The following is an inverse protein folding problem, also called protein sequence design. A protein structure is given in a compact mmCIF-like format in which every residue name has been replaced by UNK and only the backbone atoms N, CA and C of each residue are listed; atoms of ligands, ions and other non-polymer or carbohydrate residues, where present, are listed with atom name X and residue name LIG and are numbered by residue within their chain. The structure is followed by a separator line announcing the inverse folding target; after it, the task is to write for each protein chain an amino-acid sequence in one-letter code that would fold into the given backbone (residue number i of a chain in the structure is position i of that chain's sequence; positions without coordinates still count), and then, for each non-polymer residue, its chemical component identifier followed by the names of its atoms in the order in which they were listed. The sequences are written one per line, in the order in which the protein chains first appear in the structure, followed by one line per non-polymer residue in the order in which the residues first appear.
data_IF_561684465091
#
_entry.id   IF_561684465091
#
_cell.length_a   1.000
_cell.length_b   1.000
_cell.length_c   1.000
_cell.angle_alpha   90.00
_cell.angle_beta   90.00
_cell.angle_gamma   90.00
#
_symmetry.space_group_name_H-M   'P 1'
#
loop_
_entity.id
_entity.type
_entity.pdbx_description
1 polymer ?
#
# COMPACT_ATOMS: atom_id res chain seq x y z
N UNK A 1 10.98 15.77 37.72
CA UNK A 1 9.96 14.87 36.58
C UNK A 1 9.37 14.40 37.98
N UNK A 2 8.27 14.70 37.81
CA UNK A 2 6.76 14.37 38.36
C UNK A 2 6.35 13.22 38.70
N UNK A 3 6.09 12.57 39.74
CA UNK A 3 6.19 10.77 39.83
C UNK A 3 4.89 10.32 39.21
N UNK A 4 4.17 10.90 38.89
CA UNK A 4 2.73 10.54 38.29
C UNK A 4 2.16 10.43 36.69
N UNK A 5 3.86 10.51 36.00
CA UNK A 5 3.60 10.43 34.64
C UNK A 5 4.15 8.76 34.01
N UNK A 6 4.61 8.17 34.83
CA UNK A 6 5.10 6.99 34.53
C UNK A 6 4.04 5.85 33.98
N UNK A 7 4.19 5.53 32.76
CA UNK A 7 3.16 4.31 32.21
C UNK A 7 3.74 3.10 32.90
N UNK A 8 2.83 2.23 33.41
CA UNK A 8 3.06 0.86 33.42
C UNK A 8 3.09 -0.46 32.59
N UNK A 9 4.34 -1.12 31.88
CA UNK A 9 4.99 -1.68 30.94
C UNK A 9 3.91 -2.73 30.71
N UNK A 10 3.53 -3.33 32.04
CA UNK A 10 3.26 -4.50 32.00
C UNK A 10 0.97 -4.60 31.15
N UNK A 11 1.16 -3.36 31.49
CA UNK A 11 -0.51 -2.77 30.60
C UNK A 11 -0.48 -3.09 28.94
N UNK A 12 0.99 -2.78 28.69
CA UNK A 12 1.16 -2.50 27.12
C UNK A 12 1.33 -3.95 26.81
N UNK A 13 2.54 -5.21 27.45
CA UNK A 13 2.82 -5.62 26.91
C UNK A 13 1.61 -6.63 26.61
N UNK A 14 0.49 -6.71 27.89
CA UNK A 14 -0.62 -7.64 28.05
C UNK A 14 -1.46 -7.83 26.36
N UNK A 15 -0.79 -6.46 25.62
CA UNK A 15 -1.77 -6.25 24.47
C UNK A 15 -1.06 -5.71 23.01
N UNK A 16 0.67 -6.12 23.20
CA UNK A 16 1.32 -6.30 22.38
C UNK A 16 0.66 -6.30 20.91
N UNK A 17 0.05 -7.32 20.94
CA UNK A 17 -0.35 -8.47 19.63
C UNK A 17 -1.37 -7.66 18.78
N UNK A 18 -2.15 -6.33 19.75
CA UNK A 18 -3.32 -6.04 19.68
C UNK A 18 -2.61 -4.31 19.01
N UNK A 19 -1.09 -4.33 18.68
CA UNK A 19 -0.39 -2.99 18.23
C UNK A 19 0.12 -2.97 17.14
N UNK A 20 0.13 -1.82 15.79
CA UNK A 20 0.95 -2.17 14.68
C UNK A 20 2.05 -1.32 14.84
N UNK A 21 3.26 -2.23 14.33
CA UNK A 21 4.04 -1.54 14.68
C UNK A 21 4.58 -0.47 13.38
N UNK A 22 4.62 0.87 14.07
CA UNK A 22 4.79 2.28 12.82
C UNK A 22 6.33 2.90 13.24
N UNK A 23 7.16 3.42 11.74
CA UNK A 23 8.36 3.52 11.74
C UNK A 23 8.56 4.57 12.67
N UNK A 24 7.61 5.32 13.08
CA UNK A 24 7.59 6.72 13.87
C UNK A 24 7.62 6.39 15.17
N UNK A 25 7.38 5.28 15.68
CA UNK A 25 7.10 4.85 17.08
C UNK A 25 5.21 5.13 16.85
N UNK A 26 5.05 4.94 18.80
CA UNK A 26 3.67 5.17 19.30
C UNK A 26 4.10 5.66 20.49
N UNK A 27 3.05 6.97 20.91
CA UNK A 27 3.43 7.63 21.91
C UNK A 27 2.71 6.13 23.21
N UNK A 28 3.56 5.78 24.18
CA UNK A 28 2.98 4.98 25.37
C UNK A 28 2.30 5.63 25.84
N UNK A 29 1.57 6.88 26.12
CA UNK A 29 0.77 7.30 26.87
C UNK A 29 -0.54 7.18 25.80
N UNK A 30 -0.28 7.38 24.95
CA UNK A 30 -1.98 6.77 23.80
C UNK A 30 -2.11 5.44 23.81
N UNK A 31 -1.16 4.72 23.88
CA UNK A 31 -1.29 3.33 23.99
C UNK A 31 -2.02 3.02 25.22
N UNK A 32 -1.57 3.59 26.50
CA UNK A 32 -2.21 3.16 27.90
C UNK A 32 -3.45 3.78 27.85
N UNK A 33 -3.80 4.90 27.16
CA UNK A 33 -4.77 5.21 27.66
C UNK A 33 -5.96 4.50 27.03
N UNK A 34 -6.08 4.17 25.68
CA UNK A 34 -6.98 3.08 24.85
C UNK A 34 -6.39 1.62 25.19
N UNK A 35 -5.42 1.33 25.75
CA UNK A 35 -5.57 -0.12 26.81
C UNK A 35 -6.02 0.16 27.83
N UNK A 36 -5.96 1.20 28.90
CA UNK A 36 -6.58 0.96 29.87
C UNK A 36 -7.78 1.01 30.09
N UNK A 37 -8.54 1.66 29.06
CA UNK A 37 -9.74 2.31 29.38
C UNK A 37 -10.38 3.49 29.98
N UNK A 38 -9.60 4.22 30.10
CA UNK A 38 -10.47 5.64 30.62
C UNK A 38 -9.26 5.92 31.86
N UNK A 39 -9.61 7.08 32.93
CA UNK A 39 -8.71 7.08 33.90
C UNK A 39 -9.54 6.25 35.26
N UNK A 40 -9.59 5.06 35.75
CA UNK A 40 -10.26 4.85 36.18
C UNK A 40 -10.79 2.93 36.12
N UNK A 41 -8.83 2.16 36.84
CA UNK A 41 -8.64 1.11 36.49
C UNK A 41 -9.57 -0.42 36.87
N UNK A 42 -10.83 -0.35 36.92
CA UNK A 42 -12.25 -1.45 37.11
C UNK A 42 -12.82 -1.69 35.88
N UNK A 43 -12.29 -3.07 35.43
CA UNK A 43 -13.35 -3.82 34.56
C UNK A 43 -12.32 -3.29 32.88
N UNK A 44 -12.35 -4.26 32.09
CA UNK A 44 -12.30 -3.80 30.57
C UNK A 44 -13.32 -3.00 30.39
N UNK A 45 -13.59 -1.26 29.85
CA UNK A 45 -14.48 -0.44 29.30
C UNK A 45 -15.27 -1.43 28.21
N UNK A 46 -16.33 -1.58 28.25
CA UNK A 46 -17.02 -2.22 27.18
C UNK A 46 -16.56 -1.64 25.63
N UNK A 47 -16.57 -2.19 25.15
CA UNK A 47 -15.53 -1.83 23.48
C UNK A 47 -16.84 -0.92 22.90
N UNK A 48 -18.00 -0.68 23.82
CA UNK A 48 -19.10 0.17 22.90
C UNK A 48 -18.94 1.89 23.78
N UNK A 49 -18.32 1.65 24.75
CA UNK A 49 -17.32 2.94 25.93
C UNK A 49 -16.45 3.54 25.02
N UNK A 50 -15.44 2.60 25.04
CA UNK A 50 -14.45 3.48 24.06
C UNK A 50 -14.76 3.52 23.01
N UNK A 51 -15.91 3.05 21.98
CA UNK A 51 -16.44 3.72 20.31
C UNK A 51 -16.97 4.99 20.54
N UNK A 52 -18.13 4.78 21.46
CA UNK A 52 -19.28 6.05 22.27
C UNK A 52 -18.08 7.35 22.39
N UNK A 53 -16.48 7.03 23.13
CA UNK A 53 -15.67 8.23 23.42
C UNK A 53 -15.26 8.49 21.79
N UNK A 54 -14.77 7.69 21.29
CA UNK A 54 -13.87 8.04 19.98
C UNK A 54 -14.76 8.82 18.83
N UNK A 55 -15.74 7.81 18.83
CA UNK A 55 -16.79 9.01 17.86
C UNK A 55 -17.35 10.40 17.89
N UNK A 56 -17.33 10.47 19.60
CA UNK A 56 -17.68 12.18 20.24
C UNK A 56 -16.17 12.64 19.82
N UNK A 57 -15.24 12.35 19.83
CA UNK A 57 -13.71 13.16 19.20
C UNK A 57 -14.02 13.22 18.13
N UNK A 58 -14.47 12.17 16.93
CA UNK A 58 -14.66 12.33 16.01
C UNK A 58 -14.77 13.71 15.33
N UNK A 59 -16.71 13.55 15.99
CA UNK A 59 -17.48 14.07 15.82
C UNK A 59 -16.99 16.03 15.97
N UNK A 60 -16.35 16.25 17.30
CA UNK A 60 -15.58 17.27 16.81
C UNK A 60 -14.58 17.34 15.56
N UNK A 61 -13.81 16.63 15.40
CA UNK A 61 -13.14 16.80 14.14
C UNK A 61 -13.46 17.25 13.34
N UNK A 62 -14.67 16.33 12.83
CA UNK A 62 -15.51 17.22 11.91
C UNK A 62 -16.35 18.31 11.56
N UNK A 63 -16.54 18.81 12.97
CA UNK A 63 -17.10 19.94 13.20
C UNK A 63 -16.23 21.07 12.49
N UNK A 64 -14.69 20.99 12.98
CA UNK A 64 -13.84 21.72 12.67
C UNK A 64 -13.24 21.45 11.30
N UNK A 65 -13.56 20.63 10.63
CA UNK A 65 -13.62 20.37 9.17
C UNK A 65 -14.62 21.37 8.35
N UNK A 66 -15.98 21.43 8.88
CA UNK A 66 -16.89 22.12 8.36
C UNK A 66 -16.46 23.35 8.58
N UNK A 67 -16.03 23.74 9.52
CA UNK A 67 -15.61 25.48 9.37
C UNK A 67 -13.85 25.38 9.03
N UNK A 68 -13.60 24.78 8.05
CA UNK A 68 -12.17 24.72 7.73
C UNK A 68 -11.78 25.85 6.79
N UNK A 69 -13.01 26.56 5.94
CA UNK A 69 -12.68 28.13 5.34
C UNK A 69 -12.92 29.12 6.43
N UNK A 70 -12.75 28.74 7.49
CA UNK A 70 -12.83 30.16 8.58
C UNK A 70 -11.31 30.07 9.39
N UNK A 71 -10.77 28.85 9.54
CA UNK A 71 -9.20 28.66 9.81
C UNK A 71 -8.24 29.14 9.38
N UNK A 72 -7.28 29.81 9.85
CA UNK A 72 -5.80 30.21 9.29
C UNK A 72 -4.51 29.28 8.94
N UNK A 73 -4.99 27.95 9.27
CA UNK A 73 -4.58 26.43 9.02
C UNK A 73 -4.87 25.23 8.83
N UNK A 74 -5.60 25.57 7.47
CA UNK A 74 -6.62 24.08 7.59
C UNK A 74 -5.90 23.30 7.65
N UNK A 75 -4.29 22.96 7.07
CA UNK A 75 -3.93 21.22 7.21
C UNK A 75 -3.70 20.76 8.46
N UNK A 76 -3.50 22.01 9.61
CA UNK A 76 -3.14 21.67 10.90
C UNK A 76 -4.49 20.70 11.06
N UNK A 77 -5.91 20.78 10.81
CA UNK A 77 -6.69 20.25 11.83
C UNK A 77 -6.67 18.72 10.99
N UNK A 78 -6.32 18.47 10.26
CA UNK A 78 -6.13 17.13 9.35
C UNK A 78 -4.65 16.35 9.92
N UNK A 79 -3.85 17.54 9.99
CA UNK A 79 -2.99 16.87 10.53
C UNK A 79 -3.23 16.33 12.32
N UNK A 80 -3.52 17.44 12.53
CA UNK A 80 -4.77 16.79 14.07
C UNK A 80 -5.19 15.56 14.13
N UNK A 81 -6.25 15.58 13.12
CA UNK A 81 -7.05 14.36 13.15
C UNK A 81 -6.40 13.24 13.01
N UNK A 82 -5.80 12.96 11.81
CA UNK A 82 -4.76 12.04 11.48
C UNK A 82 -4.44 10.93 12.62
N UNK A 83 -3.19 12.03 12.84
CA UNK A 83 -2.27 11.63 14.26
C UNK A 83 -3.38 11.07 15.07
N UNK A 84 -4.36 11.92 15.50
CA UNK A 84 -5.63 10.93 16.63
C UNK A 84 -6.15 9.98 15.96
N UNK A 85 -6.72 9.71 14.96
CA UNK A 85 -6.69 8.60 14.16
C UNK A 85 -6.04 7.64 14.36
N UNK A 86 -4.61 7.46 14.15
CA UNK A 86 -3.72 6.61 13.98
C UNK A 86 -3.37 6.40 16.00
N UNK A 87 -3.74 6.92 16.53
CA UNK A 87 -3.31 6.49 17.94
C UNK A 87 -4.61 5.68 18.65
N UNK A 88 -5.47 6.40 18.41
CA UNK A 88 -7.25 6.25 18.88
C UNK A 88 -7.15 4.53 18.35
N UNK A 89 -6.55 4.04 17.45
CA UNK A 89 -6.73 2.81 16.53
C UNK A 89 -4.89 2.06 16.23
N UNK A 90 -5.04 1.50 17.28
CA UNK A 90 -3.70 0.69 17.32
C UNK A 90 -3.62 -0.79 16.67
N UNK A 91 -4.46 -1.53 16.26
CA UNK A 91 -4.51 -3.03 16.29
C UNK A 91 -4.56 -2.99 14.53
N UNK A 92 -5.22 -1.92 13.52
CA UNK A 92 -5.37 -1.77 12.29
C UNK A 92 -5.82 -0.78 11.83
N UNK A 93 -4.57 0.36 11.22
CA UNK A 93 -4.88 1.76 10.97
C UNK A 93 -6.38 1.40 9.25
N UNK A 94 -6.14 0.27 9.02
CA UNK A 94 -6.48 0.11 7.58
C UNK A 94 -8.34 -1.08 8.06
N UNK A 95 -8.74 -0.48 9.38
CA UNK A 95 -10.09 -0.68 9.10
C UNK A 95 -11.17 0.62 8.68
N UNK A 96 -11.93 -0.24 8.15
CA UNK A 96 -13.70 0.66 7.99
C UNK A 96 -13.97 1.45 9.26
N UNK A 97 -13.47 0.91 10.51
CA UNK A 97 -14.06 1.74 11.45
C UNK A 97 -13.38 2.80 11.90
N UNK A 98 -11.79 2.82 11.21
CA UNK A 98 -11.03 4.22 11.88
C UNK A 98 -11.51 5.07 10.49
N UNK A 99 -12.04 4.96 10.02
CA UNK A 99 -12.26 6.03 8.89
C UNK A 99 -10.71 6.92 8.16
N UNK A 100 -9.71 6.10 8.39
CA UNK A 100 -8.54 6.77 8.21
C UNK A 100 -8.53 7.04 6.15
N UNK A 101 -9.09 6.05 6.04
CA UNK A 101 -9.43 6.07 4.39
C UNK A 101 -9.74 6.85 3.66
N UNK A 102 -10.96 7.49 3.80
CA UNK A 102 -11.42 8.23 3.79
C UNK A 102 -10.54 9.99 3.98
N UNK A 103 -10.44 10.00 5.09
CA UNK A 103 -10.11 10.92 5.56
C UNK A 103 -8.66 11.58 5.00
N UNK A 104 -7.59 10.37 4.64
CA UNK A 104 -6.48 10.83 3.99
C UNK A 104 -6.99 11.25 2.23
N UNK A 105 -7.73 10.40 2.00
CA UNK A 105 -8.26 10.82 0.60
C UNK A 105 -8.57 12.32 0.54
N UNK A 106 -9.73 12.75 1.48
CA UNK A 106 -10.00 14.10 1.67
C UNK A 106 -8.95 14.84 1.79
N UNK A 107 -7.99 14.75 2.75
CA UNK A 107 -6.84 15.86 2.74
C UNK A 107 -6.20 15.45 1.79
N UNK A 108 -5.87 15.02 1.10
CA UNK A 108 -5.26 14.90 0.05
C UNK A 108 -5.39 15.55 -1.42
N UNK A 109 -6.58 15.19 -1.61
CA UNK A 109 -7.26 16.05 -2.85
C UNK A 109 -7.65 17.77 -2.40
N UNK A 110 -8.18 18.14 -0.99
CA UNK A 110 -8.22 19.45 -0.47
C UNK A 110 -7.43 20.44 -0.75
N UNK A 111 -5.85 19.99 -0.28
CA UNK A 111 -4.64 20.77 -1.21
C UNK A 111 -4.20 20.55 -2.05
N UNK A 112 -4.41 19.77 -2.82
CA UNK A 112 -3.40 19.10 -4.17
C UNK A 112 -3.34 20.92 -4.97
N UNK A 113 -4.56 21.51 -4.97
CA UNK A 113 -4.23 22.96 -5.40
C UNK A 113 -3.80 24.04 -5.16
N UNK A 114 -3.43 24.03 -3.59
CA UNK A 114 -2.89 25.18 -2.83
C UNK A 114 -1.47 25.01 -3.05
N UNK A 115 -0.63 25.90 -3.72
CA UNK A 115 0.57 25.99 -3.48
C UNK A 115 1.49 26.57 -2.28
N UNK A 116 0.38 26.64 -1.03
CA UNK A 116 1.16 27.13 -0.10
C UNK A 116 1.83 25.82 0.66
N UNK A 117 1.09 24.50 0.95
CA UNK A 117 1.02 23.19 1.49
C UNK A 117 1.84 22.35 0.20
N UNK A 118 2.41 22.45 -0.70
CA UNK A 118 2.83 21.43 -1.88
C UNK A 118 4.47 21.49 -0.51
N UNK A 119 4.73 22.41 -0.61
CA UNK A 119 6.23 21.84 0.42
C UNK A 119 6.29 21.77 1.57
N UNK A 120 5.39 21.61 2.11
CA UNK A 120 5.00 21.46 4.04
C UNK A 120 5.12 20.29 4.17
N UNK A 121 5.77 19.79 5.24
CA UNK A 121 6.34 18.76 5.37
C UNK A 121 5.45 17.90 6.12
N UNK A 122 4.06 18.73 6.46
CA UNK A 122 3.06 17.87 7.06
C UNK A 122 1.95 16.94 6.27
N UNK A 123 1.83 18.27 5.00
CA UNK A 123 1.14 17.64 3.78
C UNK A 123 1.75 16.32 3.11
N UNK A 124 3.52 16.33 3.15
CA UNK A 124 3.94 15.46 2.42
C UNK A 124 3.81 13.87 3.42
N UNK A 125 3.44 14.23 4.92
CA UNK A 125 3.42 13.19 5.65
C UNK A 125 2.25 12.36 5.42
N UNK A 126 1.01 13.47 5.24
CA UNK A 126 -0.61 12.85 4.67
C UNK A 126 -0.16 11.69 3.70
N UNK A 127 0.39 12.26 2.41
CA UNK A 127 0.69 11.48 1.02
C UNK A 127 1.34 10.19 1.79
N UNK A 128 2.19 10.43 2.52
CA UNK A 128 3.68 9.06 2.68
C UNK A 128 2.99 7.75 3.57
N UNK A 129 1.92 8.80 4.33
CA UNK A 129 0.57 7.71 5.49
C UNK A 129 -0.48 7.33 4.08
N UNK A 130 -0.37 7.68 3.05
CA UNK A 130 -1.87 6.89 2.41
C UNK A 130 -1.15 6.26 1.09
N UNK A 131 0.22 6.48 0.79
CA UNK A 131 1.24 5.67 0.19
C UNK A 131 1.59 4.63 1.13
N UNK A 132 1.86 4.51 2.21
CA UNK A 132 2.12 2.95 3.17
C UNK A 132 0.89 2.47 3.59
N UNK A 133 0.36 3.00 3.73
CA UNK A 133 -1.10 2.54 4.30
C UNK A 133 -1.88 1.66 3.30
N UNK A 134 -2.51 2.30 2.18
CA UNK A 134 -3.66 2.64 1.29
C UNK A 134 -2.93 2.27 0.22
N UNK A 135 -2.04 2.44 -0.78
CA UNK A 135 -1.85 2.78 -2.20
C UNK A 135 -1.54 0.93 -2.34
N UNK A 136 -1.80 0.45 -3.77
CA UNK A 136 -1.99 -0.66 -4.56
C UNK A 136 -1.02 -0.41 -5.59
N UNK A 137 -0.17 0.96 -5.91
CA UNK A 137 0.92 1.41 -6.86
C UNK A 137 1.58 2.39 -6.40
N UNK A 138 2.59 1.98 -5.24
CA UNK A 138 2.97 3.44 -4.53
C UNK A 138 3.95 4.25 -5.65
N UNK A 139 4.34 3.06 -6.66
CA UNK A 139 5.44 4.52 -7.95
C UNK A 139 4.32 5.31 -8.63
N UNK A 140 2.83 5.08 -8.73
CA UNK A 140 2.24 6.15 -9.51
C UNK A 140 1.88 6.97 -8.87
N UNK A 141 1.48 7.41 -7.23
CA UNK A 141 1.44 8.07 -6.19
C UNK A 141 2.72 8.77 -5.97
N UNK A 142 3.55 8.24 -6.17
CA UNK A 142 5.03 8.90 -6.25
C UNK A 142 5.51 10.13 -7.65
N UNK A 143 4.81 9.38 -8.63
CA UNK A 143 5.07 9.82 -10.44
C UNK A 143 4.02 11.06 -10.20
N UNK A 144 2.65 10.77 -9.39
CA UNK A 144 1.52 12.05 -9.52
C UNK A 144 2.26 13.13 -8.56
N UNK A 145 2.57 12.84 -7.24
CA UNK A 145 3.13 14.23 -6.08
C UNK A 145 4.42 14.89 -6.91
N UNK A 146 5.54 13.88 -7.98
CA UNK A 146 6.43 14.48 -8.32
C UNK A 146 6.14 15.70 -9.65
N UNK A 147 5.25 15.22 -10.27
CA UNK A 147 3.87 15.89 -11.35
C UNK A 147 3.43 17.24 -10.60
N UNK A 148 2.63 17.30 -9.90
CA UNK A 148 1.91 17.94 -8.64
C UNK A 148 3.12 19.13 -8.08
N UNK A 149 4.26 18.91 -7.76
CA UNK A 149 5.13 19.35 -7.62
C UNK A 149 5.31 19.10 -5.71
N UNK A 150 4.67 18.15 -5.41
CA UNK A 150 4.01 18.14 -4.03
C UNK A 150 5.61 17.62 -2.99
N UNK A 151 5.94 18.14 -2.50
CA UNK A 151 7.16 17.44 -1.55
C UNK A 151 8.51 17.92 -2.36
N UNK A 152 8.59 18.32 -3.72
CA UNK A 152 9.73 18.47 -4.32
C UNK A 152 11.46 19.17 -3.69
N UNK A 153 10.92 19.91 -2.77
CA UNK A 153 11.97 20.63 -2.08
C UNK A 153 12.41 19.85 -0.63
N UNK A 154 11.78 19.06 -0.37
CA UNK A 154 11.41 18.08 0.75
C UNK A 154 12.80 16.77 1.19
N UNK A 155 13.82 16.76 1.26
CA UNK A 155 14.58 15.53 0.85
C UNK A 155 14.05 14.17 1.53
N UNK A 156 12.76 14.47 2.64
CA UNK A 156 11.74 13.37 3.13
C UNK A 156 11.25 12.44 1.80
N UNK A 157 10.34 13.31 0.74
CA UNK A 157 10.12 12.60 -0.24
C UNK A 157 10.91 11.83 -0.94
N UNK A 158 12.18 12.42 -1.28
CA UNK A 158 13.40 11.27 -2.10
C UNK A 158 13.66 10.24 -1.24
N UNK A 159 14.04 10.45 -0.02
CA UNK A 159 14.72 9.32 0.94
C UNK A 159 13.44 7.95 0.63
N UNK A 160 11.79 8.44 0.92
CA UNK A 160 10.76 7.86 0.83
C UNK A 160 10.66 7.09 -0.38
N UNK A 161 10.64 7.64 -1.52
CA UNK A 161 10.39 6.87 -2.31
C UNK A 161 11.77 6.11 -3.20
N UNK A 162 13.20 6.05 -2.59
CA UNK A 162 14.04 5.95 -3.06
C UNK A 162 14.39 4.36 -1.95
N UNK A 163 13.60 4.47 -0.68
CA UNK A 163 13.57 3.58 0.08
C UNK A 163 12.85 2.73 -0.41
N UNK A 164 11.48 2.88 -1.06
CA UNK A 164 10.53 2.17 -1.33
C UNK A 164 10.90 1.33 -2.90
N UNK A 165 11.37 2.13 -3.83
CA UNK A 165 12.00 1.33 -5.17
C UNK A 165 13.83 0.47 -4.30
N UNK A 166 14.25 0.77 -3.68
CA UNK A 166 15.15 -0.33 -2.51
C UNK A 166 14.44 -1.80 -2.21
N UNK A 167 13.43 -1.62 -1.17
CA UNK A 167 12.59 -3.07 -1.03
C UNK A 167 12.04 -3.45 -2.77
N UNK A 168 11.27 -2.73 -3.58
CA UNK A 168 11.14 -3.38 -4.94
C UNK A 168 12.31 -3.86 -5.39
N UNK A 169 13.45 -3.71 -5.08
CA UNK A 169 14.51 -4.56 -5.54
C UNK A 169 15.26 -3.50 -7.07
N UNK A 170 14.61 -2.18 -7.23
CA UNK A 170 14.69 -1.54 -8.41
C UNK A 170 16.05 -0.62 -7.43
N UNK A 171 17.19 -0.79 -7.62
CA UNK A 171 18.37 -0.14 -7.30
C UNK A 171 18.99 1.06 -7.98
N UNK A 172 18.96 0.68 -9.42
CA UNK A 172 19.08 1.97 -10.51
C UNK A 172 18.15 3.28 -10.07
N UNK A 173 16.68 2.87 -10.49
CA UNK A 173 16.31 3.78 -10.07
C UNK A 173 15.91 4.77 -8.96
N UNK A 174 16.19 3.41 -7.86
CA UNK A 174 16.51 4.35 -6.37
C UNK A 174 17.70 5.40 -5.85
N UNK A 175 19.24 5.17 -6.87
CA UNK A 175 20.20 6.11 -7.07
C UNK A 175 19.62 7.10 -8.26
N UNK A 176 18.86 6.88 -9.38
CA UNK A 176 18.42 8.23 -9.93
C UNK A 176 17.67 9.31 -9.00
N UNK A 177 16.51 8.20 -7.93
CA UNK A 177 15.87 9.55 -7.14
C UNK A 177 16.56 10.24 -6.22
N UNK A 178 17.54 9.79 -5.59
CA UNK A 178 18.67 10.25 -4.67
C UNK A 178 19.71 11.52 -5.36
N UNK A 179 19.97 10.99 -6.48
CA UNK A 179 20.81 12.00 -7.32
C UNK A 179 19.49 13.21 -8.08
N UNK A 180 18.35 13.11 -8.34
CA UNK A 180 17.36 14.01 -8.39
C UNK A 180 16.97 14.89 -6.95
N UNK A 181 16.82 14.03 -6.51
CA UNK A 181 16.73 14.93 -4.76
C UNK A 181 18.05 15.77 -4.39
N UNK A 182 19.39 15.21 -5.08
CA UNK A 182 20.22 16.48 -4.25
C UNK A 182 20.35 17.33 -5.63
N UNK A 183 20.06 17.36 -6.98
CA UNK A 183 20.10 18.46 -8.00
C UNK A 183 18.96 19.19 -7.68
N UNK A 184 17.99 18.82 -7.21
CA UNK A 184 16.92 19.81 -6.49
C UNK A 184 17.27 20.39 -5.80
N UNK A 185 18.10 20.65 -4.44
CA UNK A 185 18.59 20.73 -3.12
C UNK A 185 17.59 20.70 -2.36
N UNK A 186 16.88 19.68 -2.26
CA UNK A 186 16.02 19.31 -1.49
C UNK A 186 16.19 19.34 0.07
N UNK A 187 15.88 19.93 1.19
CA UNK A 187 16.04 20.42 2.94
C UNK A 187 15.32 19.48 3.50
N UNK A 188 16.40 19.03 4.74
CA UNK A 188 18.12 19.14 4.56
C UNK A 188 18.16 18.22 3.69
N UNK A 189 19.44 19.07 2.84
CA UNK A 189 20.56 18.12 1.98
C UNK A 189 21.23 17.22 2.70
N UNK A 190 22.14 17.55 3.90
CA UNK A 190 22.95 17.22 4.29
C UNK A 190 22.02 15.34 5.01
N UNK A 191 20.91 15.26 5.26
CA UNK A 191 20.43 14.25 5.45
C UNK A 191 20.51 13.36 4.44
N UNK A 192 19.65 13.91 3.22
CA UNK A 192 19.42 13.35 2.40
C UNK A 192 21.17 13.04 1.75
N UNK A 193 21.92 13.23 1.88
CA UNK A 193 23.36 12.85 1.18
C UNK A 193 23.52 11.60 2.10
N UNK A 194 23.52 12.13 3.63
CA UNK A 194 23.59 10.69 4.29
C UNK A 194 23.03 9.46 4.00
N UNK A 195 21.74 9.82 3.83
CA UNK A 195 20.83 8.69 3.76
C UNK A 195 21.33 8.19 2.09
N UNK A 196 22.25 8.62 0.81
CA UNK A 196 22.29 8.39 -0.25
C UNK A 196 23.50 7.27 0.02
N UNK A 197 24.40 8.07 0.68
CA UNK A 197 25.94 6.63 1.31
C UNK A 197 25.11 6.18 2.02
N UNK A 198 24.25 5.69 2.78
CA UNK A 198 24.07 4.28 3.46
C UNK A 198 23.73 3.49 2.68
N UNK A 199 22.58 4.12 1.20
CA UNK A 199 21.77 3.37 0.00
C UNK A 199 23.40 2.81 -0.18
N UNK A 200 24.31 3.52 -0.51
CA UNK A 200 25.21 3.01 -1.50
C UNK A 200 25.77 1.88 -1.07
N UNK A 201 26.34 2.21 0.67
CA UNK A 201 26.90 1.15 1.49
C UNK A 201 25.89 -0.09 1.77
N UNK A 202 24.40 -0.02 1.57
CA UNK A 202 23.95 -1.15 1.24
C UNK A 202 23.72 -1.78 0.14
N UNK A 203 24.19 -1.38 -1.09
CA UNK A 203 23.96 -1.61 -2.15
C UNK A 203 25.70 -2.30 -2.72
N UNK A 204 26.47 -1.87 -2.23
CA UNK A 204 27.83 -2.46 -2.10
C UNK A 204 28.27 -4.14 -1.26
N UNK A 205 27.53 -4.02 0.29
CA UNK A 205 26.92 -5.06 1.01
C UNK A 205 26.21 -5.87 0.15
N UNK A 206 25.23 -5.69 -0.77
CA UNK A 206 24.31 -6.48 -0.88
C UNK A 206 25.02 -7.66 -1.66
N UNK A 207 25.38 -9.15 -1.41
CA UNK A 207 25.46 -10.01 -2.04
C UNK A 207 25.01 -9.86 -3.35
N UNK A 208 25.44 -9.59 -4.54
CA UNK A 208 24.59 -10.47 -5.91
C UNK A 208 24.36 -11.40 -5.96
N UNK A 209 23.43 -11.96 -6.26
CA UNK A 209 23.51 -13.49 -6.03
C UNK A 209 24.57 -14.00 -6.72
N UNK A 210 25.42 -14.52 -6.43
CA UNK A 210 26.83 -15.02 -6.57
C UNK A 210 26.47 -16.30 -6.34
N UNK A 211 26.65 -17.36 -7.82
CA UNK A 211 26.34 -18.48 -8.05
C UNK A 211 27.02 -19.55 -6.81
N UNK A 212 26.20 -19.15 -5.50
CA UNK A 212 26.20 -20.62 -4.56
C UNK A 212 25.53 -21.95 -5.10
N UNK A 213 26.56 -22.83 -4.63
CA UNK A 213 26.04 -24.05 -5.78
C UNK A 213 24.69 -24.40 -5.25
N UNK A 214 24.19 -24.30 -6.35
CA UNK A 214 22.69 -24.10 -6.71
C UNK A 214 22.28 -25.41 -6.73
N UNK A 215 22.03 -26.12 -5.73
CA UNK A 215 21.22 -27.99 -6.36
C UNK A 215 19.89 -27.92 -5.85
N UNK A 216 18.67 -28.42 -6.30
CA UNK A 216 18.88 -29.62 -7.05
C UNK A 216 19.55 -29.15 -8.76
N UNK A 217 20.45 -30.07 -9.26
CA UNK A 217 20.78 -29.98 -10.95
C UNK A 217 20.17 -29.78 -11.84
N UNK A 218 18.64 -29.23 -11.73
CA UNK A 218 17.62 -28.84 -12.43
C UNK A 218 16.68 -28.20 -12.37
N UNK A 219 16.78 -26.72 -12.48
CA UNK A 219 15.54 -25.61 -12.02
C UNK A 219 14.66 -26.26 -12.75
N UNK A 220 13.32 -26.00 -11.49
CA UNK A 220 11.73 -26.59 -12.34
C UNK A 220 11.73 -25.48 -12.64
N UNK A 221 12.06 -24.62 -13.88
CA UNK A 221 11.61 -23.74 -14.60
C UNK A 221 10.38 -24.29 -15.51
N UNK A 222 9.41 -23.25 -14.67
CA UNK A 222 7.74 -23.41 -15.22
C UNK A 222 7.86 -23.24 -17.08
N UNK A 223 7.89 -23.87 -18.08
CA UNK A 223 8.19 -23.56 -19.35
C UNK A 223 7.03 -22.29 -19.44
N UNK A 224 6.97 -20.77 -20.39
CA UNK A 224 6.29 -20.07 -20.09
C UNK A 224 5.07 -20.23 -21.49
N UNK A 225 3.84 -19.92 -21.33
CA UNK A 225 3.09 -20.99 -22.34
C UNK A 225 3.56 -22.83 -22.45
N UNK A 226 4.29 -22.97 -21.80
CA UNK A 226 3.85 -24.82 -21.82
C UNK A 226 2.55 -25.01 -21.84
N UNK A 227 2.26 -25.94 -23.03
CA UNK A 227 1.42 -26.97 -23.12
C UNK A 227 0.81 -27.91 -21.69
N UNK A 228 -0.48 -27.76 -21.52
CA UNK A 228 -0.26 -28.38 -19.75
C UNK A 228 -0.58 -29.95 -20.82
N UNK A 229 0.48 -30.89 -20.80
CA UNK A 229 0.88 -32.28 -20.89
C UNK A 229 0.21 -33.20 -19.63
N UNK A 230 -0.59 -33.41 -19.42
CA UNK A 230 -0.54 -34.68 -17.58
C UNK A 230 -0.03 -36.37 -18.40
N UNK A 231 1.33 -36.25 -17.62
CA UNK A 231 2.01 -37.27 -17.70
C UNK A 231 1.33 -38.91 -17.52
N UNK A 232 0.63 -38.89 -16.77
CA UNK A 232 -0.09 -39.99 -16.62
C UNK A 232 -2.08 -40.07 -16.69
N UNK A 233 -2.45 -39.40 -17.64
CA UNK A 233 -3.65 -39.31 -18.33
C UNK A 233 -3.07 -40.79 -19.34
N UNK A 234 -3.90 -41.66 -18.53
CA UNK A 234 -4.61 -42.70 -19.38
C UNK A 234 -4.61 -42.84 -20.46
N UNK A 235 -5.26 -43.83 -21.82
CA UNK A 235 -5.64 -43.44 -23.20
C UNK A 235 -7.01 -43.34 -23.15
N UNK A 236 -7.78 -43.23 -22.18
CA UNK A 236 -9.12 -42.99 -22.18
C UNK A 236 -9.42 -41.65 -22.72
N UNK A 237 -10.43 -41.20 -23.76
CA UNK A 237 -10.65 -40.37 -23.87
C UNK A 237 -11.32 -39.13 -22.63
N UNK A 238 -10.92 -38.23 -21.65
CA UNK A 238 -11.28 -37.68 -20.87
C UNK A 238 -12.38 -37.29 -21.57
N UNK A 239 -13.37 -36.75 -20.75
CA UNK A 239 -14.57 -35.36 -21.28
C UNK A 239 -13.93 -34.54 -21.28
N UNK A 240 -14.00 -33.81 -22.74
CA UNK A 240 -13.44 -32.31 -23.01
C UNK A 240 -14.28 -31.49 -22.19
N UNK A 241 -13.85 -30.57 -21.83
CA UNK A 241 -13.91 -29.60 -21.06
C UNK A 241 -14.42 -28.45 -22.46
N UNK A 242 -15.77 -28.17 -23.00
CA UNK A 242 -16.51 -27.24 -23.42
C UNK A 242 -15.47 -25.59 -23.27
N UNK A 243 -14.66 -25.44 -22.58
CA UNK A 243 -14.16 -24.30 -22.24
C UNK A 243 -12.83 -24.18 -22.33
N UNK A 244 -11.74 -25.43 -22.31
CA UNK A 244 -10.97 -25.00 -22.56
C UNK A 244 -10.54 -24.76 -24.15
N UNK A 245 -9.58 -23.88 -24.77
CA UNK A 245 -8.95 -23.28 -25.38
C UNK A 245 -8.55 -24.94 -26.16
N UNK A 246 -8.65 -25.27 -27.10
CA UNK A 246 -8.01 -26.28 -27.73
C UNK A 246 -6.87 -25.76 -28.75
N UNK A 247 -5.77 -26.40 -28.96
CA UNK A 247 -4.28 -25.95 -29.18
C UNK A 247 -5.10 -26.57 -30.49
N UNK A 248 -5.06 -24.86 -31.17
CA UNK A 248 -5.35 -24.35 -32.52
C UNK A 248 -3.63 -25.03 -33.17
N UNK A 249 -3.68 -26.11 -33.96
CA UNK A 249 -2.39 -26.54 -34.78
C UNK A 249 -2.85 -25.11 -35.95
N UNK A 250 -2.18 -23.72 -35.54
CA UNK A 250 -2.06 -22.58 -36.79
C UNK A 250 -1.31 -23.00 -38.09
N UNK A 251 -1.60 -23.49 -38.92
CA UNK A 251 -1.28 -23.18 -40.44
C UNK A 251 -0.60 -21.75 -40.75
N UNK A 252 0.38 -21.54 -40.29
CA UNK A 252 0.60 -19.85 -40.00
C UNK A 252 0.03 -19.25 -41.36
N UNK A 253 -0.35 -17.97 -40.61
CA UNK A 253 -1.40 -16.88 -41.79
C UNK A 253 -0.16 -16.74 -42.85
N UNK A 254 -0.49 -17.07 -44.34
CA UNK A 254 -0.01 -16.71 -45.23
C UNK A 254 -0.40 -15.16 -45.92
N UNK A 255 -0.47 -14.40 -44.62
CA UNK A 255 -1.06 -13.03 -45.25
C UNK A 255 0.02 -12.24 -45.61
N UNK A 256 -0.20 -12.22 -47.11
CA UNK A 256 0.38 -11.26 -48.14
C UNK A 256 -0.54 -9.88 -47.80
N UNK A 257 0.06 -8.91 -46.90
CA UNK A 257 -0.41 -7.89 -46.64
C UNK A 257 -0.20 -7.06 -47.90
N UNK A 258 -1.21 -6.43 -48.60
CA UNK A 258 -1.48 -5.27 -49.57
C UNK A 258 -0.70 -4.70 -49.32
N UNK A 259 0.33 -4.17 -50.37
CA UNK A 259 1.02 -2.63 -50.70
C UNK A 259 0.83 -1.73 -50.46
N UNK A 260 -0.10 -1.34 -49.08
CA UNK A 260 0.43 0.02 -48.95
C UNK A 260 1.64 0.08 -48.06
N UNK A 261 2.23 1.64 -48.28
CA UNK A 261 3.69 1.51 -47.44
C UNK A 261 3.37 1.91 -46.13
N UNK A 262 3.77 0.77 -45.05
CA UNK A 262 3.90 1.09 -43.85
C UNK A 262 4.85 2.18 -42.89
N UNK A 263 3.98 3.01 -41.94
CA UNK A 263 4.96 3.79 -41.43
C UNK A 263 6.28 2.72 -40.94
N UNK A 264 7.45 3.55 -41.01
CA UNK A 264 8.25 2.59 -40.23
C UNK A 264 8.23 3.18 -38.67
N UNK A 265 8.82 2.13 -37.84
CA UNK A 265 8.48 1.97 -36.46
C UNK A 265 9.92 2.70 -36.54
N UNK A 266 10.04 4.04 -35.25
CA UNK A 266 10.76 4.63 -35.09
C UNK A 266 11.97 3.50 -34.22
N UNK A 267 13.19 3.28 -34.76
CA UNK A 267 14.53 2.33 -34.55
C UNK A 267 15.43 3.49 -33.44
N UNK A 268 15.88 2.74 -32.59
CA UNK A 268 16.64 3.98 -31.90
C UNK A 268 18.53 3.47 -31.27
N UNK A 269 18.52 2.89 -32.84
CA UNK A 269 19.64 1.83 -32.26
C UNK A 269 21.29 2.96 -33.05
N UNK A 270 20.40 4.10 -33.46
CA UNK A 270 22.01 4.70 -33.69
C UNK A 270 22.13 6.17 -32.85
N UNK A 271 21.07 6.54 -31.90
CA UNK A 271 20.83 7.65 -31.00
C UNK A 271 21.66 7.52 -29.77
N UNK A 272 23.46 6.90 -30.12
CA UNK A 272 24.43 6.55 -28.66
C UNK A 272 24.52 8.22 -28.38
N UNK A 273 23.66 9.23 -28.35
CA UNK A 273 24.33 10.41 -27.83
C UNK A 273 23.04 11.46 -27.44
N UNK A 274 22.03 10.86 -27.47
CA UNK A 274 20.95 11.70 -26.81
C UNK A 274 20.21 10.77 -25.73
N UNK A 275 21.16 9.70 -25.28
CA UNK A 275 19.82 8.60 -24.63
C UNK A 275 19.65 9.20 -23.17
N UNK A 276 18.41 9.92 -23.33
CA UNK A 276 17.85 9.98 -21.24
C UNK A 276 17.48 11.19 -21.02
N UNK A 277 17.30 12.32 -22.30
CA UNK A 277 16.08 13.31 -22.13
C UNK A 277 14.90 12.80 -22.38
N UNK A 278 14.02 12.30 -21.25
CA UNK A 278 12.16 12.29 -21.33
C UNK A 278 11.46 13.10 -22.32
N UNK A 279 11.51 12.51 -23.25
CA UNK A 279 10.30 13.74 -24.38
C UNK A 279 9.42 13.81 -23.52
N UNK A 280 9.87 15.63 -23.70
CA UNK A 280 8.69 16.78 -22.49
C UNK A 280 7.76 17.19 -23.76
N UNK A 281 7.04 15.95 -23.66
CA UNK A 281 5.88 16.06 -24.80
C UNK A 281 4.44 15.86 -24.38
N UNK A 282 4.22 17.45 -23.96
CA UNK A 282 2.54 17.92 -23.80
C UNK A 282 1.96 17.95 -22.73
N UNK A 283 1.15 18.45 -22.28
CA UNK A 283 0.40 18.62 -21.10
C UNK A 283 -0.12 16.95 -20.94
N UNK A 284 0.63 16.14 -19.97
CA UNK A 284 -0.14 15.13 -19.91
C UNK A 284 -1.86 14.93 -19.14
N UNK A 285 -2.65 15.06 -20.23
CA UNK A 285 -4.14 14.80 -19.60
C UNK A 285 -4.13 13.89 -19.23
N UNK A 286 -4.87 13.71 -17.81
CA UNK A 286 -5.14 12.06 -16.97
C UNK A 286 -4.24 12.12 -15.82
N UNK A 287 -3.62 12.88 -16.09
CA UNK A 287 -3.01 13.06 -14.23
C UNK A 287 -3.00 13.78 -13.36
N UNK A 288 -4.75 14.27 -14.09
CA UNK A 288 -4.81 15.58 -12.89
C UNK A 288 -5.71 15.15 -11.32
N UNK A 289 -5.88 13.75 -11.48
CA UNK A 289 -6.57 12.72 -10.11
C UNK A 289 -6.41 11.19 -10.35
N UNK A 290 -5.50 11.15 -8.95
CA UNK A 290 -5.51 9.82 -8.93
C UNK A 290 -6.06 8.61 -8.45
N UNK A 291 -7.51 9.19 -8.09
CA UNK A 291 -8.63 8.00 -8.33
C UNK A 291 -9.05 7.90 -6.45
N UNK A 292 -10.02 7.65 -6.30
CA UNK A 292 -10.54 6.58 -5.06
C UNK A 292 -9.37 5.47 -5.06
N UNK A 293 -9.01 4.84 -3.71
CA UNK A 293 -8.36 3.60 -4.11
C UNK A 293 -9.64 2.73 -4.05
N UNK A 294 -11.23 2.57 -3.52
CA UNK A 294 -11.85 1.76 -3.87
C UNK A 294 -12.67 1.86 -5.78
N UNK A 295 -12.37 3.27 -6.37
CA UNK A 295 -12.26 2.86 -7.90
C UNK A 295 -11.72 2.87 -8.67
N UNK A 296 -9.91 2.42 -8.50
CA UNK A 296 -8.78 1.35 -8.88
C UNK A 296 -9.05 0.41 -8.79
N UNK A 297 -9.70 -0.50 -7.61
CA UNK A 297 -9.62 -1.82 -7.48
C UNK A 297 -10.86 -2.57 -7.37
N UNK A 298 -12.01 -1.77 -7.89
CA UNK A 298 -13.72 -2.31 -8.58
C UNK A 298 -13.53 -3.58 -9.51
N UNK A 299 -12.70 -3.29 -10.43
CA UNK A 299 -12.76 -4.36 -11.38
C UNK A 299 -11.68 -5.63 -10.58
N UNK A 300 -11.18 -5.30 -9.43
CA UNK A 300 -10.05 -6.71 -9.24
C UNK A 300 -10.85 -7.10 -7.78
N UNK A 301 -11.84 -6.59 -7.40
CA UNK A 301 -12.44 -7.49 -5.79
C UNK A 301 -13.96 -7.47 -6.86
N UNK A 302 -14.21 -8.78 -6.41
CA UNK A 302 -15.79 -9.31 -6.35
C UNK A 302 -17.01 -8.81 -5.49
N UNK A 303 -17.91 -7.80 -5.93
CA UNK A 303 -18.79 -7.82 -4.41
C UNK A 303 -19.73 -8.47 -4.01
N UNK A 304 -19.29 -8.58 -2.38
CA UNK A 304 -19.83 -9.53 -1.88
C UNK A 304 -21.62 -10.09 -2.24
N UNK A 305 -21.88 -10.83 -2.12
CA UNK A 305 -23.48 -11.33 -2.43
C UNK A 305 -24.34 -12.07 -0.81
N UNK A 306 -25.40 -11.32 -0.67
CA UNK A 306 -25.69 -12.12 0.48
C UNK A 306 -25.83 -13.69 0.39
N UNK A 307 -25.37 -14.39 1.46
CA UNK A 307 -25.30 -15.45 1.90
C UNK A 307 -26.53 -16.34 1.81
N UNK A 308 -28.01 -15.48 1.68
CA UNK A 308 -29.08 -15.98 2.08
C UNK A 308 -29.77 -17.11 0.39
N UNK A 309 -29.80 -18.21 0.73
CA UNK A 309 -29.70 -19.87 -0.06
C UNK A 309 -28.87 -20.22 -0.65
N UNK A 310 -27.26 -19.88 -0.04
CA UNK A 310 -26.11 -20.88 -0.99
C UNK A 310 -26.17 -21.62 0.14
N UNK A 311 -26.73 -22.97 -0.34
CA UNK A 311 -26.35 -24.34 0.25
C UNK A 311 -24.69 -24.98 -0.10
N UNK A 312 -23.91 -24.81 0.19
CA UNK A 312 -22.87 -25.67 -0.09
C UNK A 312 -23.08 -27.02 -0.14
N UNK A 313 -22.61 -27.35 -1.69
CA UNK A 313 -22.82 -28.64 -2.42
C UNK A 313 -21.34 -29.85 -1.66
N UNK A 314 -21.96 -30.14 -0.30
CA UNK A 314 -21.56 -31.01 0.44
C UNK A 314 -21.73 -32.03 -0.52
N UNK A 315 -20.05 -32.89 -1.07
CA UNK A 315 -20.14 -34.39 -1.70
C UNK A 315 -20.20 -35.14 -0.55
N UNK A 316 -21.58 -36.33 -1.35
CA UNK A 316 -21.76 -37.27 -0.67
C UNK A 316 -21.40 -37.86 0.92
N UNK A 317 -23.09 -37.30 1.52
CA UNK A 317 -22.33 -38.12 3.36
C UNK A 317 -21.28 -39.52 3.37
N UNK A 318 -20.26 -39.73 3.48
CA UNK A 318 -19.41 -40.53 4.35
C UNK A 318 -20.09 -40.83 5.38
N UNK A 319 -20.41 -41.80 5.53
CA UNK A 319 -20.81 -42.96 7.08
C UNK A 319 -21.08 -41.93 8.42
N UNK A 320 -22.82 -42.38 8.65
CA UNK A 320 -22.72 -41.89 10.10
C UNK A 320 -21.58 -42.17 10.83
N UNK A 321 -20.59 -40.72 11.44
CA UNK A 321 -19.93 -40.67 12.33
C UNK A 321 -20.79 -40.58 13.80
N UNK A 322 -20.63 -41.05 14.62
CA UNK A 322 -21.60 -41.04 16.27
C UNK A 322 -21.34 -39.70 16.24
N UNK A 323 -22.88 -38.84 17.23
CA UNK A 323 -22.92 -37.69 17.28
C UNK A 323 -22.14 -37.55 19.01
N UNK A 324 -21.24 -36.78 19.18
CA UNK A 324 -20.87 -36.32 20.20
C UNK A 324 -21.97 -35.37 21.58
N UNK A 325 -21.97 -36.39 22.65
CA UNK A 325 -22.70 -36.02 23.81
C UNK A 325 -22.12 -35.04 24.47
N UNK A 326 -23.05 -33.82 24.32
CA UNK A 326 -22.67 -32.50 25.05
C UNK A 326 -23.81 -32.81 26.25
N UNK A 327 -22.70 -32.75 27.41
CA UNK A 327 -23.23 -32.98 28.80
C UNK A 327 -23.32 -31.34 29.28
N UNK A 328 -24.68 -31.50 29.73
CA UNK A 328 -25.37 -30.26 30.06
C UNK A 328 -25.75 -30.11 31.71
N UNK A 329 -24.46 -29.50 32.26
CA UNK A 329 -24.51 -29.74 33.87
C UNK A 329 -26.17 -29.24 34.92
N UNK A 330 -26.57 -29.89 35.57
CA UNK A 330 -27.70 -29.26 36.19
C UNK A 330 -27.56 -28.45 37.21
N UNK A 331 -28.71 -27.19 37.25
CA UNK A 331 -28.51 -26.39 37.68
C UNK A 331 -28.52 -26.45 39.16
#
# INVERSE_FOLDING_TARGET
MAPGDLIDFDLIEAQKENVQSLPGGRSARALAAVLSGGPGGASSPGLDETRSFNDSIRREYEVELQSIAESDDPLDIYDRYVKWTLDAYPSSQATPQSGLLPLLERATKAFLSSTHYKNDPRYLKLWLHYIRIFSDAPRETFAFLARHGVGENLALFYEEFASWLESAGRFTQAEEIYILGLEREARPTERLLRKFNEFRARLEHQPWPSDGPSSPALPKVRPALAAKIDPFASTAPSPVDPQAPTPAAARGPTSKRSGKPKMAIFSDADSTQDSGKPLAGSKAKGWESIGSLHDRRKENTVEAKPWVGETLKSGKRVGTVQKMEVFKDKD
#
